data_IF_199680652909
#
_entry.id   IF_199680652909
#
_cell.length_a   1.000
_cell.length_b   1.000
_cell.length_c   1.000
_cell.angle_alpha   90.00
_cell.angle_beta   90.00
_cell.angle_gamma   90.00
#
_symmetry.space_group_name_H-M   'P 1'
#
loop_
_entity.id
_entity.type
_entity.pdbx_description
1 polymer ?
#
# COMPACT_ATOMS: atom_id res chain seq x y z
N UNK A 1 -21.58 -15.36 -4.22
CA UNK A 1 -20.98 -14.40 -5.21
C UNK A 1 -19.84 -14.64 -5.48
N UNK A 2 -19.71 -13.99 -6.65
CA UNK A 2 -18.86 -14.57 -7.08
C UNK A 2 -17.85 -13.07 -6.91
N UNK A 3 -16.25 -13.59 -6.52
CA UNK A 3 -15.19 -12.88 -6.26
C UNK A 3 -14.85 -11.75 -6.76
N UNK A 4 -14.44 -10.59 -6.83
CA UNK A 4 -14.11 -8.97 -7.70
C UNK A 4 -12.81 -9.67 -8.44
N UNK A 5 -12.15 -10.76 -7.82
CA UNK A 5 -10.52 -11.63 -8.55
C UNK A 5 -11.50 -11.94 -9.91
N UNK A 6 -12.51 -13.17 -9.59
CA UNK A 6 -13.17 -13.98 -10.62
C UNK A 6 -13.89 -13.06 -11.73
N UNK A 7 -14.54 -11.75 -11.63
CA UNK A 7 -14.84 -11.06 -12.18
C UNK A 7 -13.81 -10.80 -13.60
N UNK A 8 -12.92 -9.52 -12.77
CA UNK A 8 -11.74 -9.39 -13.38
C UNK A 8 -10.84 -10.31 -14.50
N UNK A 9 -10.83 -11.80 -13.82
CA UNK A 9 -10.42 -12.99 -14.96
C UNK A 9 -11.20 -13.00 -16.00
N UNK A 10 -12.62 -13.18 -15.67
CA UNK A 10 -13.98 -13.40 -16.87
C UNK A 10 -13.65 -12.31 -18.24
N UNK A 11 -13.68 -10.71 -17.53
CA UNK A 11 -13.41 -9.96 -18.55
C UNK A 11 -12.42 -9.49 -19.10
N UNK A 12 -11.61 -9.97 -18.57
CA UNK A 12 -10.14 -9.46 -18.69
C UNK A 12 -9.95 -9.55 -20.84
N UNK A 13 -10.35 -10.92 -20.94
CA UNK A 13 -9.87 -11.34 -22.12
C UNK A 13 -10.50 -10.43 -23.74
N UNK A 14 -11.95 -10.13 -23.03
CA UNK A 14 -12.90 -9.73 -23.41
C UNK A 14 -12.62 -8.16 -23.78
N UNK A 15 -12.30 -7.35 -22.95
CA UNK A 15 -11.40 -5.93 -22.53
C UNK A 15 -10.67 -6.05 -23.40
N UNK A 16 -9.98 -6.71 -23.29
CA UNK A 16 -8.40 -6.31 -24.89
C UNK A 16 -9.24 -6.78 -25.86
N UNK A 17 -9.44 -7.36 -26.40
CA UNK A 17 -9.85 -7.60 -27.79
C UNK A 17 -11.41 -6.95 -28.54
N UNK A 18 -11.83 -6.23 -27.24
CA UNK A 18 -13.01 -5.03 -27.55
C UNK A 18 -12.57 -3.92 -28.42
N UNK A 19 -13.51 -3.81 -29.10
CA UNK A 19 -13.31 -1.91 -30.00
C UNK A 19 -13.92 -1.11 -29.12
N UNK A 20 -13.40 -0.18 -29.21
CA UNK A 20 -13.65 1.18 -28.68
C UNK A 20 -14.79 0.99 -27.79
N UNK A 21 -15.76 0.98 -28.53
CA UNK A 21 -17.57 0.77 -27.96
C UNK A 21 -17.72 0.42 -26.55
N UNK A 22 -17.51 -1.54 -27.60
CA UNK A 22 -17.65 -2.72 -26.37
C UNK A 22 -16.83 -2.51 -25.13
N UNK A 23 -15.23 -2.04 -25.20
CA UNK A 23 -14.73 -1.60 -24.28
C UNK A 23 -15.25 -0.70 -22.84
N UNK A 24 -16.43 0.60 -23.61
CA UNK A 24 -17.16 1.24 -22.64
C UNK A 24 -18.14 0.40 -22.03
N UNK A 25 -18.84 -0.46 -22.42
CA UNK A 25 -19.95 -1.70 -21.90
C UNK A 25 -19.53 -2.56 -20.53
N UNK A 26 -18.07 -2.83 -21.39
CA UNK A 26 -17.62 -3.84 -20.42
C UNK A 26 -17.31 -3.40 -18.89
N UNK A 27 -16.81 -1.78 -19.28
CA UNK A 27 -16.05 -1.05 -18.08
C UNK A 27 -17.39 -0.78 -17.30
N UNK A 28 -18.65 -0.59 -17.53
CA UNK A 28 -19.87 -0.07 -17.19
C UNK A 28 -20.58 -1.49 -15.89
N UNK A 29 -20.60 -2.23 -16.63
CA UNK A 29 -20.70 -3.80 -15.83
C UNK A 29 -19.20 -4.41 -15.18
N UNK A 30 -18.18 -4.16 -15.11
CA UNK A 30 -17.60 -4.52 -14.19
C UNK A 30 -17.75 -3.03 -12.94
N UNK A 31 -17.90 -1.73 -13.18
CA UNK A 31 -17.71 -0.86 -11.95
C UNK A 31 -19.16 -1.42 -11.29
N UNK A 32 -20.43 -1.75 -12.33
CA UNK A 32 -21.50 -1.99 -11.61
C UNK A 32 -21.76 -3.30 -10.35
N UNK A 33 -20.87 -3.93 -10.72
CA UNK A 33 -20.97 -5.09 -10.09
C UNK A 33 -19.86 -5.50 -9.20
N UNK A 34 -18.74 -4.33 -9.51
CA UNK A 34 -17.67 -4.01 -8.21
C UNK A 34 -17.25 -3.41 -7.16
N UNK A 35 -18.19 -1.82 -7.65
CA UNK A 35 -18.31 -0.76 -7.18
C UNK A 35 -16.98 -0.40 -7.35
N UNK A 36 -16.24 -0.47 -7.98
CA UNK A 36 -15.34 0.32 -8.34
C UNK A 36 -15.13 1.43 -9.41
N UNK A 37 -14.61 2.43 -9.28
CA UNK A 37 -14.15 3.63 -10.50
C UNK A 37 -13.70 3.56 -11.68
N UNK A 38 -14.60 3.69 -13.08
CA UNK A 38 -13.86 3.18 -14.18
C UNK A 38 -12.07 3.01 -14.27
N UNK A 39 -11.40 3.50 -13.93
CA UNK A 39 -9.81 3.87 -13.86
C UNK A 39 -9.50 2.52 -13.27
N UNK A 40 -9.52 2.07 -11.70
CA UNK A 40 -9.58 0.98 -11.18
C UNK A 40 -9.95 -0.07 -11.97
N UNK A 41 -11.45 -0.59 -12.39
CA UNK A 41 -11.80 -1.30 -13.23
C UNK A 41 -11.07 -1.29 -14.88
N UNK A 42 -10.58 -0.13 -15.84
CA UNK A 42 -9.62 -0.40 -16.19
C UNK A 42 -7.87 -1.16 -16.35
N UNK A 43 -7.91 -0.38 -15.06
CA UNK A 43 -6.30 -0.94 -14.72
C UNK A 43 -6.51 -3.02 -14.02
N UNK A 44 -7.17 -2.34 -13.74
CA UNK A 44 -7.48 -4.06 -13.47
C UNK A 44 -8.14 -4.80 -14.55
N UNK A 45 -8.52 -5.18 -15.82
CA UNK A 45 -8.51 -5.69 -16.33
C UNK A 45 -7.69 -5.79 -17.55
N UNK A 46 -7.12 -4.56 -17.52
CA UNK A 46 -5.27 -4.58 -18.46
C UNK A 46 -5.13 -5.42 -17.85
N UNK A 47 -4.64 -5.71 -16.28
CA UNK A 47 -3.56 -6.13 -15.42
C UNK A 47 -3.92 -7.75 -15.67
N UNK A 48 -5.37 -8.14 -15.68
CA UNK A 48 -5.78 -9.43 -15.85
C UNK A 48 -5.39 -10.07 -16.97
N UNK A 49 -5.06 -9.38 -18.19
CA UNK A 49 -5.30 -9.50 -19.73
C UNK A 49 -4.08 -9.81 -19.51
N UNK A 50 -3.20 -9.21 -18.84
CA UNK A 50 -1.58 -9.93 -19.47
C UNK A 50 -1.23 -11.03 -18.70
N UNK A 51 -0.54 -11.61 -19.86
CA UNK A 51 0.08 -13.22 -19.58
C UNK A 51 0.94 -12.83 -18.20
N UNK A 52 0.93 -13.90 -17.51
CA UNK A 52 1.58 -14.49 -16.07
C UNK A 52 3.31 -14.37 -16.56
N UNK A 53 3.82 -13.36 -17.05
CA UNK A 53 4.77 -13.15 -17.29
C UNK A 53 5.19 -11.19 -17.35
N UNK A 54 5.50 -10.91 -17.01
CA UNK A 54 5.60 -9.86 -16.41
C UNK A 54 4.93 -9.09 -15.59
N UNK A 55 3.60 -9.59 -15.35
CA UNK A 55 3.66 -9.19 -13.69
C UNK A 55 4.55 -8.23 -13.19
N UNK A 56 4.43 -7.21 -12.92
CA UNK A 56 6.05 -6.88 -12.21
C UNK A 56 5.87 -7.64 -10.97
N UNK A 57 6.89 -8.61 -10.71
CA UNK A 57 7.78 -8.94 -9.82
C UNK A 57 8.12 -7.41 -9.47
N UNK A 58 7.24 -6.35 -8.62
CA UNK A 58 8.11 -5.60 -8.10
C UNK A 58 9.29 -6.30 -6.86
N UNK A 59 10.58 -6.49 -7.76
CA UNK A 59 11.54 -7.82 -7.54
C UNK A 59 11.86 -6.88 -6.09
N UNK A 60 11.10 -8.12 -5.02
CA UNK A 60 10.79 -7.01 -3.45
C UNK A 60 11.99 -6.45 -3.36
N UNK A 61 11.82 -4.81 -3.75
CA UNK A 61 13.18 -3.59 -4.11
C UNK A 61 14.13 -4.24 -2.44
N UNK A 62 15.00 -4.80 -2.54
CA UNK A 62 15.59 -5.00 -1.48
C UNK A 62 15.82 -3.35 -0.81
N UNK A 63 15.52 -3.43 -0.19
CA UNK A 63 16.04 -1.99 0.11
C UNK A 63 16.73 -1.86 1.10
N UNK A 64 17.72 -0.95 0.57
CA UNK A 64 19.07 -0.89 0.94
C UNK A 64 18.33 -0.22 2.06
N UNK A 65 19.10 -0.55 3.50
CA UNK A 65 18.75 -0.50 4.87
C UNK A 65 19.70 0.86 4.90
N UNK A 66 19.09 2.15 5.16
CA UNK A 66 19.47 3.54 5.21
C UNK A 66 20.64 3.40 6.65
N UNK A 67 21.27 4.08 6.54
CA UNK A 67 22.56 4.99 7.40
C UNK A 67 21.34 4.94 8.67
N UNK A 68 21.78 4.34 9.75
CA UNK A 68 21.20 4.61 10.66
C UNK A 68 21.36 6.06 11.28
N UNK A 69 20.09 7.28 11.34
CA UNK A 69 20.86 8.24 12.06
C UNK A 69 20.94 8.68 12.92
N UNK A 70 21.02 7.71 14.16
CA UNK A 70 21.01 8.14 15.53
C UNK A 70 22.02 6.62 16.08
N UNK A 71 22.72 6.81 16.83
CA UNK A 71 23.83 5.94 17.50
C UNK A 71 22.74 4.79 17.97
N UNK A 72 23.54 4.22 18.44
CA UNK A 72 22.79 2.80 19.42
C UNK A 72 22.67 2.81 20.92
N UNK A 73 22.81 4.32 21.69
CA UNK A 73 22.34 4.48 22.51
C UNK A 73 20.92 5.66 22.46
N UNK A 74 21.04 6.73 21.70
CA UNK A 74 20.02 6.97 21.43
C UNK A 74 19.12 6.43 20.53
N UNK A 75 19.19 5.17 19.99
CA UNK A 75 18.01 4.23 19.72
C UNK A 75 17.33 3.89 20.56
N UNK A 76 17.99 3.28 21.91
CA UNK A 76 17.81 2.66 23.18
C UNK A 76 16.84 3.57 23.53
N UNK A 77 17.26 4.89 23.46
CA UNK A 77 16.24 6.14 24.54
C UNK A 77 14.99 6.23 23.81
N UNK A 78 15.20 5.90 22.55
CA UNK A 78 14.16 6.76 21.10
C UNK A 78 12.95 4.93 21.39
N UNK A 79 13.35 3.91 21.55
CA UNK A 79 12.62 2.60 21.90
C UNK A 79 11.78 3.13 22.67
N UNK A 80 12.52 2.97 24.22
CA UNK A 80 12.10 3.51 25.81
C UNK A 80 10.98 4.43 25.42
N UNK A 81 11.03 5.67 24.65
CA UNK A 81 10.28 6.78 24.41
C UNK A 81 9.15 6.29 23.51
N UNK A 82 8.87 5.17 23.05
CA UNK A 82 8.08 4.96 21.46
C UNK A 82 7.26 4.22 22.84
N UNK A 83 7.49 3.09 23.43
CA UNK A 83 6.75 2.69 24.37
C UNK A 83 6.07 3.18 25.47
N UNK A 84 6.86 3.95 26.16
CA UNK A 84 6.78 4.79 27.58
C UNK A 84 4.86 5.61 26.88
N UNK A 85 5.16 6.06 25.07
CA UNK A 85 4.16 7.24 24.57
C UNK A 85 2.88 6.51 23.78
N UNK A 86 2.81 4.94 24.22
CA UNK A 86 2.46 4.34 23.62
C UNK A 86 2.09 3.88 22.24
N UNK A 87 3.51 3.89 21.32
CA UNK A 87 3.36 3.95 19.97
C UNK A 87 3.45 5.46 19.06
N UNK A 88 3.71 6.40 19.83
CA UNK A 88 3.46 7.67 19.01
C UNK A 88 4.31 7.96 17.50
N UNK A 89 4.21 7.79 16.81
CA UNK A 89 5.28 8.48 15.57
C UNK A 89 4.62 9.52 14.93
N UNK A 90 6.27 10.03 14.08
CA UNK A 90 6.38 11.13 13.46
C UNK A 90 5.66 12.42 13.98
N UNK A 91 4.68 13.65 13.19
CA UNK A 91 4.61 14.62 13.74
C UNK A 91 3.85 14.43 15.22
N UNK A 92 2.85 13.43 15.51
CA UNK A 92 2.84 13.44 17.28
C UNK A 92 3.64 13.13 18.64
N UNK A 93 4.64 12.08 17.86
CA UNK A 93 5.74 11.59 18.75
C UNK A 93 6.97 13.00 19.03
N UNK A 94 6.60 14.29 17.72
CA UNK A 94 7.44 15.13 17.80
C UNK A 94 7.07 16.28 18.85
N UNK A 95 6.05 16.24 18.70
CA UNK A 95 5.39 17.28 19.74
C UNK A 95 5.27 17.06 21.28
N UNK A 96 5.46 15.14 21.59
CA UNK A 96 5.33 14.64 22.45
C UNK A 96 6.71 14.68 23.58
N UNK A 97 7.46 14.62 22.48
CA UNK A 97 9.15 14.10 22.81
C UNK A 97 9.54 14.83 24.24
N UNK A 98 9.44 15.86 24.29
CA UNK A 98 10.09 16.70 25.79
C UNK A 98 9.83 15.72 26.98
N UNK A 99 8.01 16.05 26.86
CA UNK A 99 7.52 15.42 27.79
C UNK A 99 7.49 13.91 28.48
N UNK A 100 8.10 13.05 27.24
CA UNK A 100 8.10 11.75 27.02
C UNK A 100 9.96 11.52 27.48
N UNK A 101 10.48 12.56 27.10
CA UNK A 101 12.03 12.62 27.84
C UNK A 101 11.95 12.94 29.21
N UNK A 102 11.15 13.69 29.79
CA UNK A 102 11.06 13.96 31.22
C UNK A 102 10.43 13.06 31.95
N UNK A 103 10.18 11.82 31.35
CA UNK A 103 9.10 10.89 32.25
C UNK A 103 9.82 10.04 32.31
N UNK A 104 11.29 9.81 30.85
CA UNK A 104 11.72 8.74 31.62
C UNK A 104 12.96 9.10 32.63
N UNK A 105 12.83 10.12 33.41
CA UNK A 105 14.05 10.55 34.24
C UNK A 105 15.39 10.98 33.55
N UNK A 106 16.79 11.41 34.44
CA UNK A 106 18.10 11.47 33.85
C UNK A 106 18.59 10.13 33.58
N UNK A 107 19.09 10.39 32.37
CA UNK A 107 19.57 8.80 31.95
C UNK A 107 20.65 8.98 32.32
N UNK A 108 21.06 8.36 33.41
CA UNK A 108 22.87 7.96 33.59
C UNK A 108 23.29 7.12 32.75
#
# INVERSE_FOLDING_TARGET
>A
MSSRAEITAKFARAYVGAPKAGKGQILDQVVAVTGWSRDNARRRLRAAAAPPGAGRQVAKRIRRQRNPKYSYDALKVLQKVWAASGGQCGRYLAASMALQLDALGPVC
#
